data_IF_237477367139
#
_entry.id   IF_237477367139
#
_cell.length_a   1.000
_cell.length_b   1.000
_cell.length_c   1.000
_cell.angle_alpha   90.00
_cell.angle_beta   90.00
_cell.angle_gamma   90.00
#
_symmetry.space_group_name_H-M   'P 1'
#
loop_
_entity.id
_entity.type
_entity.pdbx_description
1 polymer ?
#
# COMPACT_ATOMS: atom_id res chain seq x y z
N UNK A 1 51.25 -52.21 -42.51
CA UNK A 1 51.71 -52.13 -44.02
C UNK A 1 50.91 -50.78 -45.33
N UNK A 2 52.12 -49.96 -45.28
CA UNK A 2 51.90 -48.83 -46.34
C UNK A 2 50.99 -47.95 -46.14
N UNK A 3 50.87 -46.83 -45.44
CA UNK A 3 50.77 -45.58 -46.24
C UNK A 3 50.34 -44.85 -47.24
N UNK A 4 48.76 -44.27 -47.18
CA UNK A 4 48.99 -43.19 -48.48
C UNK A 4 48.43 -42.09 -48.25
N UNK A 5 49.32 -40.69 -48.12
CA UNK A 5 48.40 -39.66 -47.57
C UNK A 5 48.15 -38.57 -49.24
N UNK A 6 47.05 -38.06 -48.85
CA UNK A 6 46.03 -37.44 -50.04
C UNK A 6 46.08 -36.08 -49.18
N UNK A 7 46.33 -35.49 -49.70
CA UNK A 7 46.77 -33.64 -48.83
C UNK A 7 45.06 -33.38 -49.74
N UNK A 8 44.07 -32.23 -49.14
CA UNK A 8 43.58 -31.54 -49.17
C UNK A 8 43.74 -30.15 -48.99
N UNK A 9 43.67 -29.38 -49.73
CA UNK A 9 43.97 -27.36 -49.99
C UNK A 9 43.03 -26.70 -48.91
N UNK A 10 43.49 -26.18 -47.95
CA UNK A 10 41.99 -25.29 -47.41
C UNK A 10 42.47 -24.24 -47.91
N UNK A 11 41.04 -23.53 -48.30
CA UNK A 11 40.79 -22.15 -48.90
C UNK A 11 40.54 -21.42 -47.51
N UNK A 12 41.20 -20.54 -47.11
CA UNK A 12 40.67 -19.69 -46.04
C UNK A 12 39.87 -18.73 -46.26
N UNK A 13 38.49 -18.74 -45.85
CA UNK A 13 37.54 -17.51 -46.36
C UNK A 13 37.85 -16.78 -44.92
N UNK A 14 38.09 -15.92 -45.41
CA UNK A 14 38.30 -14.58 -44.10
C UNK A 14 36.56 -13.97 -43.81
N UNK A 15 35.63 -14.29 -42.90
CA UNK A 15 34.96 -13.85 -42.58
C UNK A 15 35.47 -12.56 -41.45
N UNK A 16 35.02 -10.98 -41.79
CA UNK A 16 35.70 -10.35 -40.73
C UNK A 16 33.69 -9.92 -40.45
N UNK A 17 33.71 -10.41 -38.96
CA UNK A 17 32.36 -9.79 -37.90
C UNK A 17 33.18 -8.46 -37.78
N UNK A 18 32.17 -7.79 -38.27
CA UNK A 18 32.01 -6.22 -37.90
C UNK A 18 31.31 -6.65 -36.43
N UNK A 19 32.26 -6.39 -35.27
CA UNK A 19 31.53 -6.27 -34.01
C UNK A 19 31.26 -5.21 -33.56
N UNK A 20 29.58 -4.90 -33.36
CA UNK A 20 29.05 -4.25 -32.98
C UNK A 20 28.86 -4.50 -31.43
N UNK A 21 29.51 -3.83 -30.68
CA UNK A 21 28.88 -3.70 -29.30
C UNK A 21 27.96 -2.72 -28.95
N UNK A 22 26.76 -3.76 -27.76
CA UNK A 22 25.80 -3.17 -27.60
C UNK A 22 26.45 -1.98 -26.43
N UNK A 23 26.08 -0.83 -26.64
CA UNK A 23 26.52 0.54 -25.93
C UNK A 23 25.30 -0.42 -24.85
N UNK A 24 25.85 0.95 -23.47
CA UNK A 24 25.21 0.44 -22.08
C UNK A 24 23.60 0.97 -22.59
N UNK A 25 22.52 0.16 -22.55
CA UNK A 25 21.22 0.47 -22.29
C UNK A 25 21.51 1.85 -21.27
N UNK A 26 21.33 3.07 -21.12
CA UNK A 26 20.67 3.57 -20.25
C UNK A 26 19.12 3.62 -20.55
N UNK A 27 18.94 3.36 -19.10
CA UNK A 27 17.60 3.04 -18.42
C UNK A 27 16.88 3.95 -18.65
N UNK A 28 15.56 3.92 -19.48
CA UNK A 28 14.90 4.99 -19.84
C UNK A 28 14.25 4.72 -19.16
N UNK A 29 14.50 6.35 -18.04
CA UNK A 29 13.80 6.69 -16.72
C UNK A 29 11.99 6.87 -17.57
N UNK A 30 11.26 6.12 -17.20
CA UNK A 30 10.00 6.33 -17.49
C UNK A 30 9.85 8.04 -17.57
N UNK A 31 9.29 8.65 -18.51
CA UNK A 31 9.42 9.88 -17.89
C UNK A 31 7.77 10.12 -17.73
N UNK A 32 7.67 10.19 -16.73
CA UNK A 32 6.06 10.79 -16.36
C UNK A 32 5.76 11.91 -15.82
N UNK A 33 4.22 12.21 -17.16
CA UNK A 33 3.81 12.66 -17.64
C UNK A 33 2.81 12.22 -18.28
N UNK A 34 1.55 12.67 -17.74
CA UNK A 34 0.19 12.66 -18.67
C UNK A 34 0.24 13.13 -20.08
N UNK A 35 0.81 12.64 -20.94
CA UNK A 35 0.73 12.88 -22.53
C UNK A 35 1.05 12.21 -23.15
N UNK A 36 1.62 10.50 -22.84
CA UNK A 36 2.27 9.42 -23.38
C UNK A 36 1.09 9.51 -24.35
N UNK A 37 1.30 8.74 -25.96
CA UNK A 37 0.25 8.32 -27.05
C UNK A 37 -0.64 7.15 -26.07
N UNK A 38 -2.06 7.00 -25.68
CA UNK A 38 -3.08 5.99 -25.71
C UNK A 38 -2.83 4.30 -26.19
N UNK A 39 -2.38 3.72 -25.13
CA UNK A 39 -1.65 2.17 -25.12
C UNK A 39 -2.92 1.61 -26.20
N UNK A 40 -2.06 0.71 -27.07
CA UNK A 40 -3.08 -0.15 -27.50
C UNK A 40 -3.74 -0.89 -26.92
N UNK A 41 -3.71 -1.57 -25.55
CA UNK A 41 -4.82 -2.29 -25.11
C UNK A 41 -5.86 -0.94 -24.62
N UNK A 42 -5.97 0.39 -24.32
CA UNK A 42 -6.93 1.49 -23.99
C UNK A 42 -7.71 1.74 -25.13
N UNK A 43 -7.27 1.37 -26.53
CA UNK A 43 -8.08 1.62 -27.49
C UNK A 43 -9.64 1.00 -27.84
N UNK A 44 -9.94 2.18 -27.58
CA UNK A 44 -11.70 1.66 -27.92
C UNK A 44 -12.47 0.87 -26.32
N UNK A 45 -11.92 0.91 -25.56
CA UNK A 45 -12.21 1.14 -24.00
C UNK A 45 -13.59 1.87 -23.48
N UNK A 46 -14.54 2.20 -24.68
CA UNK A 46 -15.98 2.86 -23.99
C UNK A 46 -16.82 1.97 -23.23
N UNK A 47 -17.29 2.48 -22.49
CA UNK A 47 -18.54 1.83 -21.67
C UNK A 47 -20.00 1.39 -22.60
N UNK A 48 -20.79 0.69 -22.44
CA UNK A 48 -21.19 0.30 -23.46
C UNK A 48 -22.86 1.02 -23.06
N UNK A 49 -23.18 1.13 -21.76
CA UNK A 49 -24.32 2.16 -21.26
C UNK A 49 -24.28 3.54 -21.70
N UNK A 50 -25.29 3.57 -21.95
CA UNK A 50 -26.03 5.31 -22.66
C UNK A 50 -26.09 6.00 -21.29
N UNK A 51 -26.09 5.57 -20.46
CA UNK A 51 -26.67 6.54 -18.97
C UNK A 51 -26.28 5.94 -17.67
N UNK A 52 -25.09 5.24 -17.45
CA UNK A 52 -24.50 4.68 -16.52
C UNK A 52 -22.92 4.70 -16.54
N UNK A 53 -22.40 4.72 -15.05
CA UNK A 53 -20.94 4.64 -14.66
C UNK A 53 -20.98 3.57 -13.83
N UNK A 54 -19.96 2.83 -13.83
CA UNK A 54 -19.68 1.73 -13.02
C UNK A 54 -18.34 2.29 -12.00
N UNK A 55 -18.64 2.22 -10.91
CA UNK A 55 -17.49 2.54 -9.85
C UNK A 55 -17.15 1.16 -8.81
N UNK A 56 -15.90 0.25 -8.93
CA UNK A 56 -15.81 -0.50 -8.24
C UNK A 56 -15.17 -0.62 -6.32
N UNK A 57 -15.17 -0.83 -5.49
CA UNK A 57 -14.60 -1.41 -4.32
C UNK A 57 -14.30 -2.59 -4.18
N UNK A 58 -13.31 -3.03 -3.62
CA UNK A 58 -12.28 -4.20 -3.01
C UNK A 58 -11.86 -4.35 -2.09
N UNK A 59 -12.48 -4.68 -0.68
CA UNK A 59 -11.93 -4.72 0.49
C UNK A 59 -12.20 -5.71 1.33
N UNK A 60 -11.39 -5.95 2.19
CA UNK A 60 -11.87 -7.10 3.38
C UNK A 60 -13.51 -6.46 4.10
N UNK A 61 -14.33 -7.77 3.92
CA UNK A 61 -15.77 -6.96 4.43
C UNK A 61 -16.06 -8.07 5.69
N UNK A 62 -14.93 -8.88 5.96
CA UNK A 62 -14.50 -9.90 7.52
C UNK A 62 -13.66 -9.76 8.39
N UNK A 63 -13.87 -9.89 9.35
CA UNK A 63 -12.31 -10.01 10.14
C UNK A 63 -12.31 -9.28 11.26
N UNK A 64 -11.13 -9.19 11.45
CA UNK A 64 -10.73 -7.82 11.88
C UNK A 64 -10.42 -6.54 11.41
N UNK A 65 -10.37 -6.61 10.49
CA UNK A 65 -10.25 -5.09 9.56
C UNK A 65 -11.32 -4.33 9.44
N UNK A 66 -12.84 -5.11 9.68
CA UNK A 66 -14.07 -4.77 9.47
C UNK A 66 -14.35 -3.02 9.53
N UNK A 67 -13.89 -3.01 10.89
CA UNK A 67 -14.04 -1.27 11.81
C UNK A 67 -14.07 -0.37 10.94
N UNK A 68 -12.55 -0.27 9.80
CA UNK A 68 -11.74 0.42 9.52
C UNK A 68 -12.38 0.61 7.91
N UNK A 69 -13.03 -1.41 7.47
CA UNK A 69 -13.44 -0.95 6.09
C UNK A 69 -14.81 -0.89 5.57
N UNK A 70 -15.65 -0.60 6.66
CA UNK A 70 -17.31 -0.26 6.87
C UNK A 70 -17.35 1.12 6.63
N UNK A 71 -16.60 1.57 7.61
CA UNK A 71 -16.11 2.82 7.29
C UNK A 71 -16.00 3.96 6.21
N UNK A 72 -14.81 3.47 5.45
CA UNK A 72 -14.10 3.60 4.14
C UNK A 72 -14.86 3.31 2.95
N UNK A 73 -15.85 2.74 3.02
CA UNK A 73 -17.22 1.53 2.30
C UNK A 73 -18.09 2.38 1.88
N UNK A 74 -18.85 2.66 3.29
CA UNK A 74 -19.39 4.03 3.42
C UNK A 74 -19.05 5.31 3.14
N UNK A 75 -17.98 6.20 2.92
CA UNK A 75 -17.82 7.25 2.48
C UNK A 75 -17.14 7.05 0.84
N UNK A 76 -16.76 6.13 0.67
CA UNK A 76 -16.73 5.88 -1.14
C UNK A 76 -18.20 5.66 -1.55
N UNK A 77 -19.08 5.36 -0.71
CA UNK A 77 -21.00 5.20 -1.26
C UNK A 77 -21.43 6.46 -1.39
N UNK A 78 -21.28 7.06 -0.09
CA UNK A 78 -21.85 8.61 -0.15
C UNK A 78 -21.09 9.09 -0.72
N UNK A 79 -20.03 9.20 -1.38
CA UNK A 79 -19.27 10.33 -2.20
C UNK A 79 -19.25 9.58 -3.70
N UNK A 80 -19.76 8.97 -4.70
CA UNK A 80 -19.91 8.53 -5.66
C UNK A 80 -21.33 8.12 -6.20
N UNK A 81 -22.22 7.25 -5.05
CA UNK A 81 -23.13 6.47 -5.55
C UNK A 81 -24.50 7.63 -5.96
N UNK A 82 -25.11 7.72 -6.74
CA UNK A 82 -25.98 8.08 -7.92
C UNK A 82 -25.56 9.81 -8.47
N UNK A 83 -24.01 9.82 -8.04
CA UNK A 83 -23.69 11.15 -8.65
C UNK A 83 -24.47 11.28 -10.08
N UNK A 84 -24.68 12.51 -10.71
CA UNK A 84 -24.54 12.59 -12.10
C UNK A 84 -23.59 13.52 -12.80
N UNK A 85 -23.20 13.09 -13.75
CA UNK A 85 -22.25 13.26 -14.27
C UNK A 85 -22.40 13.20 -16.38
N UNK A 86 -23.16 14.66 -16.52
CA UNK A 86 -23.82 14.68 -17.98
C UNK A 86 -25.00 13.94 -18.40
N UNK A 87 -24.66 12.70 -19.10
CA UNK A 87 -25.83 11.99 -19.09
C UNK A 87 -25.63 10.62 -17.72
N UNK A 88 -24.72 10.47 -17.60
CA UNK A 88 -24.30 9.26 -16.98
C UNK A 88 -24.57 9.26 -15.12
N UNK A 89 -25.27 8.47 -14.42
CA UNK A 89 -25.46 8.29 -13.74
C UNK A 89 -24.29 7.49 -12.95
N UNK A 90 -23.43 7.55 -11.68
CA UNK A 90 -22.52 6.58 -11.16
C UNK A 90 -22.94 5.47 -10.06
N UNK A 91 -22.86 4.58 -10.51
CA UNK A 91 -23.29 3.35 -9.30
C UNK A 91 -22.14 2.93 -8.90
N UNK A 92 -22.12 2.78 -7.81
CA UNK A 92 -20.86 2.12 -6.67
C UNK A 92 -21.42 0.56 -6.22
N UNK A 93 -20.40 -0.18 -6.68
CA UNK A 93 -20.47 -1.51 -6.30
C UNK A 93 -19.18 -2.12 -5.13
N UNK A 94 -19.84 -2.80 -4.01
CA UNK A 94 -19.05 -2.93 -2.90
C UNK A 94 -18.81 -4.47 -3.22
N UNK A 95 -17.11 -4.56 -3.29
CA UNK A 95 -16.83 -6.19 -3.18
C UNK A 95 -16.22 -6.36 -2.28
N UNK A 96 -16.17 -7.79 -1.22
CA UNK A 96 -15.56 -8.57 -0.65
C UNK A 96 -14.10 -9.02 -0.97
N UNK A 97 -13.07 -8.70 -0.79
CA UNK A 97 -11.68 -9.53 -0.73
C UNK A 97 -11.42 -10.25 -0.03
N UNK A 98 -12.09 -10.53 1.10
CA UNK A 98 -11.67 -11.57 2.04
C UNK A 98 -12.33 -12.98 1.90
N UNK A 99 -12.27 -14.24 3.15
CA UNK A 99 -13.22 -15.10 3.07
C UNK A 99 -12.65 -15.65 4.55
N UNK A 100 -13.49 -17.00 4.61
CA UNK A 100 -13.55 -17.74 5.96
C UNK A 100 -12.18 -18.74 5.83
N UNK A 101 -11.64 -18.80 4.77
CA UNK A 101 -10.62 -19.74 4.45
C UNK A 101 -9.51 -18.93 5.20
N UNK A 102 -9.60 -17.26 4.67
CA UNK A 102 -8.45 -16.98 5.55
C UNK A 102 -8.75 -16.00 6.84
N UNK A 103 -9.83 -16.59 7.61
CA UNK A 103 -9.45 -16.68 8.78
C UNK A 103 -10.56 -14.74 8.98
N UNK A 104 -11.08 -14.60 7.51
CA UNK A 104 -12.02 -13.34 7.90
C UNK A 104 -10.68 -11.74 7.27
N UNK A 105 -9.69 -12.74 6.64
CA UNK A 105 -8.69 -11.06 6.43
C UNK A 105 -8.91 -11.59 4.54
N UNK A 106 -7.81 -10.85 3.91
CA UNK A 106 -8.16 -10.40 2.67
C UNK A 106 -7.28 -12.05 1.75
N UNK A 107 -7.80 -12.72 0.70
CA UNK A 107 -7.85 -13.68 -0.12
C UNK A 107 -7.26 -13.76 -1.26
N UNK A 108 -6.15 -14.47 -1.38
CA UNK A 108 -6.10 -13.64 -2.95
C UNK A 108 -6.43 -14.92 -4.35
N UNK A 109 -7.10 -15.77 -3.83
CA UNK A 109 -8.50 -16.01 -5.28
C UNK A 109 -9.18 -15.32 -5.43
N UNK A 110 -9.75 -14.55 -4.17
CA UNK A 110 -11.39 -13.89 -3.94
C UNK A 110 -10.89 -12.62 -4.59
N UNK A 111 -9.97 -12.05 -4.78
CA UNK A 111 -9.44 -10.82 -4.96
C UNK A 111 -9.20 -10.68 -6.70
N UNK A 112 -8.54 -12.19 -6.98
CA UNK A 112 -8.50 -11.82 -8.47
C UNK A 112 -9.53 -12.09 -9.45
N UNK A 113 -10.49 -12.88 -8.71
CA UNK A 113 -11.75 -13.01 -9.19
C UNK A 113 -12.81 -11.67 -9.59
N UNK A 114 -12.47 -10.92 -8.37
CA UNK A 114 -12.73 -9.64 -8.09
C UNK A 114 -12.44 -8.79 -8.68
N UNK A 115 -11.02 -8.39 -9.39
CA UNK A 115 -10.45 -7.98 -10.30
C UNK A 115 -11.04 -8.16 -11.98
N UNK A 116 -11.17 -10.08 -12.00
CA UNK A 116 -11.49 -10.29 -12.99
C UNK A 116 -12.76 -9.99 -13.63
N UNK A 117 -13.82 -9.95 -12.32
CA UNK A 117 -15.30 -9.71 -12.84
C UNK A 117 -15.32 -8.31 -13.47
N UNK A 118 -14.70 -7.12 -12.62
CA UNK A 118 -14.30 -5.81 -12.72
C UNK A 118 -14.00 -5.49 -14.62
N UNK A 119 -12.98 -6.15 -14.33
CA UNK A 119 -12.58 -6.23 -15.90
C UNK A 119 -13.39 -6.56 -16.49
N UNK A 120 -13.86 -7.27 -16.53
CA UNK A 120 -14.93 -8.22 -17.60
C UNK A 120 -16.56 -7.18 -17.43
N UNK A 121 -16.57 -6.13 -17.06
CA UNK A 121 -17.63 -4.98 -17.37
C UNK A 121 -17.11 -3.88 -17.84
N UNK A 122 -17.98 -3.73 -19.16
CA UNK A 122 -17.50 -2.74 -19.85
C UNK A 122 -17.88 -1.55 -19.48
N UNK A 123 -18.93 -1.48 -18.56
CA UNK A 123 -19.29 -0.13 -17.83
C UNK A 123 -18.31 0.12 -16.84
N UNK A 124 -17.13 -0.29 -16.13
CA UNK A 124 -16.52 -0.35 -15.15
C UNK A 124 -15.44 0.42 -15.55
N UNK A 125 -15.07 2.09 -14.98
CA UNK A 125 -14.74 2.73 -15.21
C UNK A 125 -12.99 2.81 -13.85
N UNK A 126 -13.19 2.86 -12.60
CA UNK A 126 -12.67 2.96 -11.46
C UNK A 126 -13.01 1.82 -10.77
N UNK A 127 -11.72 1.22 -9.57
CA UNK A 127 -11.48 0.56 -9.01
C UNK A 127 -10.57 0.69 -7.77
N UNK A 128 -11.66 0.96 -6.60
CA UNK A 128 -10.93 1.64 -5.64
C UNK A 128 -10.51 0.64 -4.53
N UNK A 129 -9.38 0.54 -4.41
CA UNK A 129 -8.99 -0.98 -3.46
C UNK A 129 -7.67 -1.06 -3.53
N UNK A 130 -6.82 -2.01 -3.26
CA UNK A 130 -7.42 -2.63 -1.94
C UNK A 130 -6.83 -1.84 -0.68
N UNK A 131 -7.62 -2.58 0.44
CA UNK A 131 -7.03 -1.95 1.23
C UNK A 131 -5.38 -3.11 1.88
N UNK A 132 -5.02 -4.27 1.74
CA UNK A 132 -4.14 -5.10 1.59
C UNK A 132 -3.00 -5.26 0.56
N UNK A 133 -1.86 -4.47 1.00
CA UNK A 133 -0.97 -4.48 -0.52
C UNK A 133 -0.18 -5.82 -1.18
N UNK A 134 -0.81 -6.89 -0.19
CA UNK A 134 -0.58 -8.26 -0.97
C UNK A 134 -1.45 -8.28 -2.42
N UNK A 135 -2.97 -8.18 -2.02
CA UNK A 135 -3.85 -8.12 -2.77
C UNK A 135 -3.83 -7.09 -3.90
N UNK A 136 -3.29 -5.59 -4.23
CA UNK A 136 -3.10 -4.93 -4.83
C UNK A 136 -2.16 -5.72 -6.23
N UNK A 137 -1.00 -6.44 -5.60
CA UNK A 137 -0.01 -7.42 -6.75
C UNK A 137 -1.08 -7.72 -7.94
N UNK A 138 -1.85 -8.75 -7.06
CA UNK A 138 -3.21 -8.98 -7.40
C UNK A 138 -3.70 -8.43 -8.80
N UNK A 139 -4.89 -7.46 -8.48
CA UNK A 139 -5.55 -6.16 -8.94
C UNK A 139 -5.23 -5.72 -9.94
N UNK A 140 -3.81 -5.02 -9.35
CA UNK A 140 -3.42 -4.04 -10.88
C UNK A 140 -2.62 -4.70 -11.99
N UNK A 141 -1.86 -5.86 -12.57
CA UNK A 141 -1.55 -6.04 -13.56
C UNK A 141 -3.13 -6.78 -14.70
N UNK A 142 -4.14 -7.50 -13.86
CA UNK A 142 -5.47 -7.65 -14.44
C UNK A 142 -6.20 -6.53 -14.82
N UNK A 143 -6.07 -5.07 -14.27
CA UNK A 143 -6.82 -4.18 -14.18
C UNK A 143 -6.09 -3.12 -15.45
N UNK A 144 -4.69 -3.75 -14.99
CA UNK A 144 -3.85 -2.85 -16.37
C UNK A 144 -4.19 -3.20 -17.92
N UNK A 145 -4.01 -4.95 -17.75
CA UNK A 145 -4.58 -5.34 -19.26
C UNK A 145 -6.22 -5.07 -19.47
N UNK A 146 -7.06 -4.58 -18.71
CA UNK A 146 -8.33 -4.09 -18.55
C UNK A 146 -8.46 -2.50 -19.16
N UNK A 147 -7.23 -1.57 -19.05
CA UNK A 147 -7.36 -0.14 -19.17
C UNK A 147 -8.65 0.63 -17.98
N UNK A 148 -8.33 -0.27 -16.98
CA UNK A 148 -9.19 0.48 -15.52
C UNK A 148 -7.84 1.01 -14.47
N UNK A 149 -8.59 2.29 -14.43
CA UNK A 149 -7.74 2.61 -13.17
C UNK A 149 -7.95 2.15 -11.30
N UNK A 150 -6.55 2.28 -10.60
CA UNK A 150 -6.92 1.56 -9.33
C UNK A 150 -6.72 2.80 -8.66
N UNK A 151 -7.35 3.47 -7.79
CA UNK A 151 -7.22 4.05 -6.80
C UNK A 151 -7.10 3.28 -5.14
N UNK A 152 -5.98 3.69 -4.21
CA UNK A 152 -6.17 2.32 -3.15
C UNK A 152 -6.06 3.77 -2.00
N UNK A 153 -7.03 3.44 -1.00
CA UNK A 153 -6.92 4.75 0.14
C UNK A 153 -6.09 3.99 1.37
N UNK A 154 -5.00 2.73 0.99
CA UNK A 154 -4.74 2.02 2.65
C UNK A 154 -3.28 1.40 1.94
N UNK A 155 -2.92 1.25 0.74
CA UNK A 155 -2.39 0.63 0.49
C UNK A 155 -0.81 1.20 0.68
N UNK A 156 0.35 0.87 1.19
CA UNK A 156 1.67 1.36 1.57
C UNK A 156 2.67 0.91 0.96
N UNK A 157 2.75 -0.43 0.20
CA UNK A 157 4.03 -0.98 -0.15
C UNK A 157 4.59 -0.17 -1.47
N UNK A 158 5.97 0.52 -1.26
CA UNK A 158 6.99 0.71 -2.58
C UNK A 158 6.66 -0.18 -3.39
N UNK A 159 7.05 -1.25 -3.75
CA UNK A 159 6.79 -1.69 -4.53
C UNK A 159 6.09 -2.22 -5.86
N UNK A 160 4.83 -1.68 -5.16
CA UNK A 160 3.70 -1.22 -6.27
C UNK A 160 3.86 -0.06 -7.55
N UNK A 161 4.93 1.00 -7.42
CA UNK A 161 5.23 2.04 -7.85
C UNK A 161 6.33 2.36 -8.29
N UNK A 162 7.43 1.91 -7.23
CA UNK A 162 8.78 2.11 -7.15
C UNK A 162 9.22 1.09 -6.96
N UNK A 163 10.68 1.34 -7.35
CA UNK A 163 11.36 -0.14 -6.88
C UNK A 163 12.74 1.07 -5.52
N UNK A 164 12.42 0.55 -4.55
CA UNK A 164 13.48 0.26 -3.07
C UNK A 164 14.71 -0.43 -2.83
N UNK A 165 15.99 -0.17 -2.90
CA UNK A 165 16.67 -0.92 -2.45
C UNK A 165 16.50 -2.11 -1.22
N UNK A 166 16.64 -2.96 -1.20
CA UNK A 166 16.81 -3.91 0.32
C UNK A 166 15.32 -3.86 0.46
N UNK A 167 14.24 -3.24 -0.54
CA UNK A 167 12.58 -3.48 0.02
C UNK A 167 11.62 -3.95 -0.66
N UNK A 168 12.09 -4.08 -2.10
CA UNK A 168 11.07 -4.32 -3.09
C UNK A 168 11.79 -5.40 -3.75
N UNK A 169 11.29 -6.57 -4.46
CA UNK A 169 11.42 -7.39 -5.07
C UNK A 169 12.06 -7.43 -6.75
N UNK A 170 12.92 -8.26 -7.22
CA UNK A 170 13.40 -8.17 -8.42
C UNK A 170 12.29 -7.83 -9.50
N UNK A 171 12.41 -7.02 -10.06
CA UNK A 171 11.30 -6.51 -11.06
C UNK A 171 9.96 -5.69 -10.59
N UNK A 172 9.80 -5.33 -9.58
CA UNK A 172 9.19 -4.90 -8.94
C UNK A 172 9.39 -3.19 -9.63
N UNK A 173 8.63 -2.38 -9.88
CA UNK A 173 6.61 -2.32 -10.28
C UNK A 173 7.00 -2.58 -11.76
N UNK A 174 7.54 -3.11 -12.38
CA UNK A 174 7.48 -3.11 -14.31
C UNK A 174 6.21 -4.54 -13.94
N UNK A 175 6.46 -5.34 -12.91
CA UNK A 175 6.12 -6.27 -13.43
C UNK A 175 4.41 -6.64 -13.45
N UNK A 176 4.18 -5.47 -12.27
CA UNK A 176 2.67 -5.06 -11.94
C UNK A 176 1.58 -4.11 -13.61
N UNK A 177 2.60 -3.85 -14.41
CA UNK A 177 1.89 -2.79 -16.03
C UNK A 177 2.71 -3.65 -17.05
N UNK A 178 2.01 -4.52 -17.05
CA UNK A 178 2.35 -5.08 -18.63
C UNK A 178 1.60 -4.44 -19.62
N UNK A 179 0.67 -3.80 -19.58
CA UNK A 179 0.43 -2.75 -20.62
C UNK A 179 1.38 -1.11 -20.74
N UNK A 180 2.76 -1.69 -20.35
CA UNK A 180 3.90 -0.45 -20.39
C UNK A 180 3.27 0.97 -19.99
N UNK A 181 1.95 1.18 -19.07
CA UNK A 181 1.30 2.39 -18.52
C UNK A 181 1.13 1.76 -17.36
N UNK A 182 0.84 3.74 -16.57
CA UNK A 182 0.64 3.49 -14.95
C UNK A 182 -0.95 3.63 -14.72
N UNK A 183 -1.34 2.65 -13.99
CA UNK A 183 -3.17 2.67 -13.66
C UNK A 183 -3.16 2.49 -12.55
N UNK A 184 -2.56 2.57 -11.52
CA UNK A 184 -2.18 2.70 -10.20
C UNK A 184 -2.01 3.69 -9.23
N UNK A 185 -2.69 4.19 -8.78
CA UNK A 185 -2.42 5.80 -7.75
C UNK A 185 -3.23 4.85 -6.28
N UNK A 186 -2.34 5.94 -5.19
CA UNK A 186 -2.96 5.82 -3.59
C UNK A 186 -2.82 7.31 -2.86
N UNK A 187 -3.58 7.52 -2.25
CA UNK A 187 -3.70 8.89 -1.63
C UNK A 187 -3.14 8.74 0.21
N UNK A 188 -2.21 7.50 0.37
CA UNK A 188 -1.75 7.75 1.44
C UNK A 188 0.19 7.66 1.15
N UNK A 189 0.57 7.54 2.25
CA UNK A 189 1.88 7.59 2.07
C UNK A 189 2.67 6.22 1.35
N UNK A 190 3.99 6.23 1.64
CA UNK A 190 4.45 4.42 1.45
C UNK A 190 5.15 4.22 2.30
N UNK A 191 5.58 2.73 2.99
CA UNK A 191 6.37 2.36 3.72
C UNK A 191 7.58 2.79 3.83
N UNK A 192 8.18 3.03 3.23
CA UNK A 192 9.58 3.71 3.15
C UNK A 192 9.73 5.26 3.75
N UNK A 193 8.99 6.07 3.45
CA UNK A 193 8.48 7.10 4.11
C UNK A 193 8.29 7.09 5.15
N UNK A 194 7.62 6.19 5.79
CA UNK A 194 6.79 5.77 6.92
C UNK A 194 7.58 5.28 7.56
N UNK A 195 8.36 3.94 7.77
CA UNK A 195 9.69 3.39 7.93
C UNK A 195 11.21 4.37 8.40
N UNK A 196 11.18 5.18 7.51
CA UNK A 196 12.27 6.23 7.97
C UNK A 196 11.87 7.03 8.97
N UNK A 197 10.58 7.56 9.42
CA UNK A 197 10.18 8.36 9.69
C UNK A 197 10.00 7.58 11.16
N UNK A 198 9.61 6.79 10.93
CA UNK A 198 9.79 5.48 12.59
C UNK A 198 10.76 5.38 13.24
N UNK A 199 11.59 5.12 12.60
CA UNK A 199 13.59 5.03 12.63
C UNK A 199 14.23 5.96 13.65
N UNK A 200 13.70 7.48 12.77
CA UNK A 200 13.87 8.72 12.97
C UNK A 200 13.33 9.22 14.36
N UNK A 201 11.89 8.49 14.60
CA UNK A 201 11.27 8.46 15.80
C UNK A 201 12.07 7.66 17.23
N UNK A 202 12.26 6.32 16.65
CA UNK A 202 13.01 5.54 17.88
C UNK A 202 14.46 6.29 17.64
N UNK A 203 14.96 6.78 17.44
CA UNK A 203 16.46 7.47 17.69
C UNK A 203 16.33 9.01 18.23
N UNK A 204 14.84 9.78 17.82
CA UNK A 204 14.69 10.90 19.09
C UNK A 204 14.38 10.57 20.45
N UNK A 205 14.19 9.04 20.74
CA UNK A 205 13.31 8.73 21.91
C UNK A 205 15.14 7.57 22.58
N UNK A 206 15.95 7.95 21.90
CA UNK A 206 17.55 7.38 22.27
C UNK A 206 17.52 5.72 22.16
N UNK A 207 17.35 5.66 21.14
CA UNK A 207 17.05 4.01 20.95
C UNK A 207 18.54 3.74 19.83
N UNK A 208 18.69 2.43 20.38
CA UNK A 208 20.55 2.20 19.74
C UNK A 208 20.59 0.80 19.69
N UNK A 209 19.42 0.01 19.61
CA UNK A 209 19.93 -1.24 19.32
C UNK A 209 18.51 -1.92 19.27
N UNK A 210 17.82 -2.35 18.17
CA UNK A 210 16.63 -2.84 17.32
C UNK A 210 16.81 -4.25 17.04
N UNK A 211 15.84 -5.12 17.54
CA UNK A 211 14.91 -6.20 17.21
C UNK A 211 14.06 -6.14 15.84
N UNK A 212 13.83 -6.14 14.43
CA UNK A 212 12.72 -6.09 13.95
C UNK A 212 12.14 -7.47 13.75
N UNK A 213 10.94 -7.36 13.70
CA UNK A 213 9.56 -8.57 13.17
C UNK A 213 8.67 -8.22 12.23
N UNK A 214 8.77 -9.67 11.25
CA UNK A 214 7.35 -8.82 10.23
C UNK A 214 6.58 -9.99 10.34
N UNK A 215 5.76 -10.20 9.60
CA UNK A 215 4.50 -11.04 9.64
C UNK A 215 4.56 -12.08 8.10
N UNK A 216 5.45 -11.65 7.37
CA UNK A 216 6.02 -12.34 5.95
C UNK A 216 5.21 -11.50 5.24
N UNK A 217 3.75 -11.15 5.29
CA UNK A 217 2.93 -10.19 4.73
C UNK A 217 3.42 -9.31 3.63
N UNK A 218 2.96 -8.72 2.38
CA UNK A 218 4.24 -7.62 1.32
C UNK A 218 3.77 -6.54 2.78
N UNK A 219 2.69 -5.82 3.03
CA UNK A 219 2.81 -4.89 3.62
C UNK A 219 3.99 -5.14 5.05
N UNK A 220 3.75 -5.89 5.99
CA UNK A 220 4.47 -5.81 7.15
C UNK A 220 5.81 -6.20 6.87
N UNK A 221 6.41 -7.15 6.16
CA UNK A 221 7.51 -6.73 5.34
C UNK A 221 8.24 -5.16 4.90
N UNK A 222 7.95 -5.06 3.69
CA UNK A 222 8.35 -4.10 3.51
C UNK A 222 8.22 -2.87 4.42
N UNK A 223 7.11 -2.74 5.49
CA UNK A 223 7.20 -1.97 6.30
C UNK A 223 8.42 -1.63 7.38
N UNK A 224 8.19 -2.98 8.41
CA UNK A 224 9.76 -3.68 8.24
C UNK A 224 11.17 -3.33 7.73
N UNK A 225 11.08 -3.89 7.05
CA UNK A 225 12.24 -3.48 5.65
C UNK A 225 12.78 -2.39 5.40
N UNK A 226 11.84 -1.02 5.50
CA UNK A 226 12.06 0.06 5.60
C UNK A 226 12.80 0.67 6.50
N UNK A 227 11.92 0.20 7.51
CA UNK A 227 12.66 0.63 8.83
C UNK A 227 13.55 0.37 9.34
N UNK A 228 14.24 -1.05 8.74
CA UNK A 228 15.44 -1.77 9.94
C UNK A 228 16.83 -0.84 8.63
N UNK A 229 16.74 -0.28 7.42
CA UNK A 229 17.29 0.06 6.33
C UNK A 229 17.58 1.41 6.95
N UNK A 230 16.71 2.39 7.07
CA UNK A 230 16.96 3.82 7.53
C UNK A 230 17.38 3.46 9.11
N UNK A 231 17.13 2.46 10.29
CA UNK A 231 17.53 2.54 11.33
C UNK A 231 19.24 2.13 11.13
N UNK A 232 19.56 1.30 10.30
CA UNK A 232 21.10 1.42 10.52
C UNK A 232 21.67 2.32 9.41
N UNK A 233 21.04 3.38 8.62
CA UNK A 233 22.00 4.34 7.99
C UNK A 233 21.98 5.50 9.21
N UNK A 234 20.70 5.22 10.13
CA UNK A 234 21.07 6.79 11.10
C UNK A 234 21.83 6.07 12.36
N UNK A 235 22.03 5.29 12.29
CA UNK A 235 22.75 4.64 13.74
C UNK A 235 22.36 3.89 14.48
N UNK A 236 21.10 3.37 14.62
CA UNK A 236 20.59 2.36 15.15
C UNK A 236 20.77 0.69 14.61
N UNK A 237 22.03 0.02 15.66
CA UNK A 237 22.13 -1.17 15.35
C UNK A 237 20.87 -2.08 15.48
N UNK A 238 20.40 -2.49 14.07
CA UNK A 238 19.50 -3.75 13.84
C UNK A 238 20.17 -4.81 13.71
N UNK A 239 19.51 -5.63 15.16
CA UNK A 239 20.19 -6.81 15.60
C UNK A 239 19.29 -8.32 14.95
N UNK A 240 18.39 -7.63 14.93
CA UNK A 240 17.73 -9.03 14.21
C UNK A 240 18.60 -9.94 12.74
N UNK A 241 18.37 -10.76 12.17
CA UNK A 241 18.88 -12.08 11.32
C UNK A 241 19.61 -10.74 9.68
N UNK A 242 20.63 -10.86 9.50
CA UNK A 242 21.13 -10.40 8.81
C UNK A 242 20.88 -8.65 8.70
N UNK A 243 20.75 -8.30 9.62
CA UNK A 243 20.50 -6.74 10.05
C UNK A 243 19.19 -6.08 9.21
N UNK A 244 18.57 -7.14 9.45
CA UNK A 244 17.04 -6.43 8.69
C UNK A 244 15.86 -6.90 9.07
N UNK A 245 15.28 -7.86 9.06
CA UNK A 245 14.02 -8.17 9.64
C UNK A 245 13.79 -9.83 9.66
N UNK A 246 12.91 -9.80 10.57
CA UNK A 246 12.82 -11.70 10.78
C UNK A 246 11.47 -12.02 10.89
N UNK A 247 10.85 -12.70 9.94
CA UNK A 247 9.61 -13.16 9.71
C UNK A 247 8.95 -14.11 10.96
N UNK A 248 7.95 -13.84 11.42
CA UNK A 248 7.00 -14.69 12.45
C UNK A 248 6.28 -15.45 12.26
N UNK A 249 6.25 -16.21 12.60
CA UNK A 249 4.34 -17.60 11.82
C UNK A 249 3.31 -16.82 12.65
N UNK A 250 2.62 -16.44 12.02
CA UNK A 250 1.13 -16.14 12.26
C UNK A 250 0.23 -16.80 12.71
N UNK A 251 0.59 -18.24 12.35
CA UNK A 251 -0.16 -19.65 13.33
C UNK A 251 0.18 -20.38 14.07
N UNK A 252 1.52 -19.56 14.85
CA UNK A 252 2.11 -19.72 16.17
C UNK A 252 1.18 -19.27 16.82
N UNK A 253 0.76 -20.95 17.99
CA UNK A 253 0.35 -20.25 19.47
C UNK A 253 0.86 -19.90 20.72
N UNK A 254 2.42 -19.57 20.26
CA UNK A 254 3.23 -19.42 21.63
C UNK A 254 4.81 -18.55 20.80
N UNK A 255 5.10 -17.11 21.31
CA UNK A 255 5.97 -16.58 20.77
C UNK A 255 6.92 -16.65 22.21
N UNK A 256 7.09 -17.32 23.04
CA UNK A 256 7.94 -17.25 24.18
C UNK A 256 9.69 -17.87 23.34
N UNK A 257 9.88 -18.41 22.53
CA UNK A 257 11.20 -18.58 22.22
C UNK A 257 11.52 -17.58 21.29
N UNK A 258 10.61 -16.23 20.35
CA UNK A 258 11.15 -15.13 19.78
C UNK A 258 11.11 -14.51 20.76
N UNK A 259 10.30 -14.12 21.71
CA UNK A 259 10.81 -13.22 22.89
C UNK A 259 12.06 -13.56 23.83
N UNK A 260 12.48 -14.81 23.52
CA UNK A 260 13.53 -15.17 24.26
C UNK A 260 14.76 -14.42 23.75
N UNK A 261 14.23 -15.19 22.36
CA UNK A 261 15.85 -14.62 21.14
C UNK A 261 15.97 -12.70 21.54
N UNK A 262 14.80 -12.17 21.60
CA UNK A 262 14.51 -10.78 21.37
C UNK A 262 15.92 -10.20 22.73
N UNK A 263 15.04 -10.71 23.78
CA UNK A 263 15.53 -10.42 24.84
C UNK A 263 17.20 -10.87 24.97
N UNK A 264 17.51 -11.89 24.13
CA UNK A 264 19.47 -12.59 24.49
C UNK A 264 19.82 -11.36 23.90
N UNK A 265 19.75 -10.46 22.65
CA UNK A 265 19.99 -9.68 21.60
C UNK A 265 20.06 -8.44 22.16
N UNK A 266 19.74 -8.31 23.37
CA UNK A 266 20.12 -6.98 23.97
C UNK A 266 19.61 -5.62 23.01
N UNK A 267 18.42 -5.76 22.31
CA UNK A 267 17.91 -5.08 21.76
C UNK A 267 17.06 -3.68 22.87
N UNK A 268 16.91 -2.63 23.06
CA UNK A 268 16.40 -1.39 23.31
C UNK A 268 14.64 -0.88 22.96
N UNK A 269 14.56 -1.35 21.56
CA UNK A 269 13.52 -1.69 20.99
C UNK A 269 13.38 -2.43 20.00
N UNK A 270 11.91 -2.94 19.57
CA UNK A 270 11.19 -3.69 19.09
C UNK A 270 10.77 -2.84 18.24
N UNK A 271 10.40 -3.12 16.92
CA UNK A 271 9.70 -3.01 15.55
C UNK A 271 8.80 -3.95 14.91
N UNK A 272 7.96 -3.94 14.51
CA UNK A 272 7.05 -4.68 14.47
C UNK A 272 6.30 -4.23 13.01
N UNK A 273 6.19 -4.96 11.42
CA UNK A 273 5.53 -4.80 10.53
C UNK A 273 4.58 -5.77 10.47
N UNK A 274 3.70 -5.11 10.50
CA UNK A 274 2.13 -6.59 10.44
C UNK A 274 1.06 -5.54 10.57
N UNK A 275 0.04 -6.80 10.27
CA UNK A 275 -1.73 -6.93 10.16
C UNK A 275 -2.03 -7.09 11.34
N UNK A 276 -3.38 -6.76 11.51
CA UNK A 276 -4.02 -7.08 13.03
C UNK A 276 -4.39 -8.76 12.96
N UNK A 277 -4.76 -9.05 11.92
CA UNK A 277 -5.22 -10.50 11.78
C UNK A 277 -3.57 -11.30 11.64
N UNK A 278 -2.51 -10.95 12.10
CA UNK A 278 -1.41 -11.94 11.66
C UNK A 278 -1.34 -12.14 13.59
N UNK A 279 -2.12 -12.57 14.46
CA UNK A 279 -1.90 -13.03 15.62
C UNK A 279 -1.05 -11.87 16.56
N UNK A 280 -1.06 -11.08 16.18
CA UNK A 280 -0.52 -10.07 16.49
C UNK A 280 -0.38 -9.67 17.98
N UNK A 281 -1.76 -9.64 18.70
CA UNK A 281 -2.22 -9.20 19.63
C UNK A 281 -1.17 -10.65 20.93
N UNK A 282 -1.42 -11.74 20.26
CA UNK A 282 -0.46 -13.03 20.76
C UNK A 282 0.90 -12.47 21.32
N UNK A 283 1.02 -12.60 20.52
CA UNK A 283 2.72 -11.80 20.25
C UNK A 283 3.06 -10.78 21.02
N UNK A 284 2.63 -9.88 21.29
CA UNK A 284 2.29 -8.12 21.94
C UNK A 284 2.31 -8.96 23.67
N UNK A 285 1.25 -9.61 23.52
CA UNK A 285 1.50 -10.46 24.89
C UNK A 285 2.77 -11.36 25.41
N UNK A 286 3.25 -12.05 24.67
CA UNK A 286 4.31 -12.89 24.76
C UNK A 286 5.70 -12.21 24.87
N UNK A 287 5.99 -11.18 23.58
CA UNK A 287 6.96 -10.10 23.89
C UNK A 287 7.02 -9.40 25.52
N UNK A 288 5.54 -8.79 25.88
CA UNK A 288 5.73 -8.14 27.29
C UNK A 288 6.09 -8.86 28.36
N UNK A 289 5.54 -10.31 28.64
CA UNK A 289 5.85 -11.30 29.28
C UNK A 289 7.32 -11.43 29.90
N UNK A 290 7.63 -11.60 28.85
CA UNK A 290 9.59 -11.53 28.46
C UNK A 290 10.27 -9.95 29.08
N UNK A 291 9.58 -9.23 28.46
CA UNK A 291 10.24 -7.71 28.99
C UNK A 291 9.44 -6.55 28.73
N UNK A 292 8.74 -6.33 29.92
CA UNK A 292 7.64 -5.83 30.21
C UNK A 292 7.99 -4.34 29.94
N UNK A 293 9.24 -3.57 30.10
CA UNK A 293 9.77 -2.79 29.83
C UNK A 293 10.20 -2.16 28.44
N UNK A 294 10.15 -3.04 27.52
CA UNK A 294 10.83 -2.64 26.68
C UNK A 294 10.03 -1.82 25.59
N UNK A 295 10.62 -0.86 24.58
CA UNK A 295 9.71 -0.16 23.52
C UNK A 295 9.51 -0.89 22.91
N UNK A 296 8.11 -1.39 22.26
CA UNK A 296 7.28 -1.57 20.89
C UNK A 296 6.97 -0.99 19.68
N UNK A 297 7.54 -1.25 18.69
CA UNK A 297 6.63 0.31 17.95
C UNK A 297 6.52 -0.70 16.67
N UNK A 298 5.39 -0.05 15.77
CA UNK A 298 4.66 -0.61 14.57
C UNK A 298 4.48 0.21 13.55
N UNK A 299 3.35 0.51 12.62
CA UNK A 299 2.59 0.64 11.91
C UNK A 299 1.15 0.55 11.84
N UNK A 300 0.77 1.04 10.75
CA UNK A 300 -0.30 1.79 11.02
C UNK A 300 -1.73 -0.15 10.72
N UNK A 301 -0.82 -1.13 10.09
CA UNK A 301 -1.39 -2.31 10.02
C UNK A 301 -1.89 -2.91 12.05
N UNK A 302 -1.67 -2.58 12.85
CA UNK A 302 -2.21 -2.45 13.85
C UNK A 302 -2.80 -1.81 14.48
N UNK A 303 -3.14 -0.34 13.63
CA UNK A 303 -4.00 0.72 14.56
C UNK A 303 -5.23 0.40 14.17
N UNK A 304 -5.51 -0.10 14.77
CA UNK A 304 -7.23 -1.29 15.22
C UNK A 304 -7.26 -1.27 16.48
N UNK A 305 -8.78 -1.19 17.05
CA UNK A 305 -9.50 -1.63 18.34
C UNK A 305 -9.28 -3.20 18.24
N UNK A 306 -9.17 -3.77 17.18
CA UNK A 306 -9.40 -5.42 17.24
C UNK A 306 -8.11 -5.77 17.75
N UNK A 307 -7.49 -5.11 17.29
CA UNK A 307 -5.76 -5.19 17.27
C UNK A 307 -5.52 -5.08 19.18
N UNK A 308 -5.54 -3.68 19.63
CA UNK A 308 -5.62 -3.96 21.30
C UNK A 308 -6.28 -5.01 22.31
N UNK A 309 -7.50 -5.12 21.76
CA UNK A 309 -8.63 -5.72 21.98
C UNK A 309 -8.05 -7.33 22.44
N UNK A 310 -7.33 -7.94 21.09
CA UNK A 310 -6.35 -9.03 20.76
C UNK A 310 -5.26 -9.18 21.99
N UNK A 311 -4.58 -7.67 21.96
CA UNK A 311 -3.40 -7.40 22.93
C UNK A 311 -3.55 -7.37 24.56
N UNK A 312 -4.71 -7.11 24.77
CA UNK A 312 -5.24 -5.96 25.91
C UNK A 312 -4.21 -4.90 26.23
N UNK A 313 -4.04 -5.40 27.86
CA UNK A 313 -2.66 -4.33 28.79
C UNK A 313 -1.18 -4.51 28.21
N UNK A 314 -1.20 -5.92 27.19
CA UNK A 314 0.18 -5.93 26.64
C UNK A 314 0.43 -4.80 24.92
N UNK A 315 -0.27 -3.97 25.17
CA UNK A 315 -0.53 -3.16 23.74
C UNK A 315 -0.10 -2.50 24.71
N UNK A 316 -0.39 -1.62 25.89
CA UNK A 316 -0.03 -0.28 26.39
C UNK A 316 1.22 -0.27 26.46
N UNK A 317 1.78 1.62 26.43
CA UNK A 317 3.39 1.66 25.87
C UNK A 317 3.52 1.21 24.65
N UNK A 318 2.57 1.24 23.10
CA UNK A 318 3.29 0.62 21.99
C UNK A 318 2.66 2.23 21.45
N UNK A 319 4.33 2.55 20.74
CA UNK A 319 4.54 3.34 19.47
C UNK A 319 3.73 3.01 18.02
N UNK A 320 3.11 3.97 17.79
CA UNK A 320 2.61 3.59 16.36
C UNK A 320 2.94 4.59 15.25
N UNK A 321 2.93 4.47 14.23
CA UNK A 321 3.15 5.51 12.92
C UNK A 321 1.58 5.06 12.08
N UNK A 322 1.23 6.12 11.43
CA UNK A 322 -0.04 6.21 10.67
C UNK A 322 0.69 6.88 9.32
N UNK A 323 0.61 6.26 8.25
CA UNK A 323 1.27 7.01 7.26
C UNK A 323 0.34 8.32 6.17
N UNK A 324 -0.22 8.72 7.25
CA UNK A 324 -1.10 9.85 6.45
C UNK A 324 -1.23 11.21 8.08
N UNK A 325 -2.96 11.74 8.06
CA UNK A 325 -3.30 11.97 9.50
C UNK A 325 -4.12 11.19 9.52
N UNK A 326 -4.27 11.71 10.78
CA UNK A 326 -5.42 10.88 11.48
C UNK A 326 -7.09 11.81 11.91
N UNK A 327 -7.84 10.93 11.70
CA UNK A 327 -9.15 11.65 11.60
C UNK A 327 -9.06 13.20 12.87
N UNK A 328 -8.59 12.69 14.41
CA UNK A 328 -8.28 13.93 15.56
C UNK A 328 -7.45 14.94 15.35
N UNK A 329 -6.84 14.76 13.56
CA UNK A 329 -5.78 15.98 13.61
C UNK A 329 -5.90 16.37 12.13
N UNK A 330 -7.10 16.15 11.36
CA UNK A 330 -7.64 16.86 10.64
C UNK A 330 -7.94 18.28 10.49
N UNK A 331 -7.45 19.29 9.21
CA UNK A 331 -7.84 20.84 9.57
C UNK A 331 -8.97 21.18 8.53
N UNK A 332 -9.12 22.52 8.23
CA UNK A 332 -9.99 23.09 7.48
C UNK A 332 -11.30 21.90 6.72
N UNK A 333 -11.27 21.36 5.80
CA UNK A 333 -12.18 20.82 5.04
C UNK A 333 -12.16 19.80 6.00
N UNK A 334 -11.20 18.80 6.59
CA UNK A 334 -11.07 17.79 7.34
C UNK A 334 -11.77 17.65 8.34
N UNK A 335 -11.71 18.72 8.96
CA UNK A 335 -12.09 19.04 10.28
C UNK A 335 -13.73 19.57 10.22
N UNK A 336 -14.44 19.98 9.32
CA UNK A 336 -16.01 20.74 9.16
C UNK A 336 -16.37 18.37 8.63
N UNK A 337 -15.79 18.22 8.01
CA UNK A 337 -15.97 16.48 7.46
C UNK A 337 -16.01 15.42 8.49
N UNK A 338 -14.98 15.69 9.41
CA UNK A 338 -15.08 15.00 10.93
C UNK A 338 -16.14 15.36 11.67
N UNK A 339 -16.38 16.67 11.70
CA UNK A 339 -17.33 17.41 12.98
C UNK A 339 -18.78 16.68 11.93
N UNK A 340 -19.34 17.04 11.01
CA UNK A 340 -20.49 16.16 10.21
C UNK A 340 -20.60 14.66 10.68
N UNK A 341 -19.35 13.96 10.55
CA UNK A 341 -19.27 12.86 10.65
C UNK A 341 -19.84 12.13 11.98
N UNK A 342 -19.24 13.13 13.06
CA UNK A 342 -19.44 12.95 14.50
C UNK A 342 -21.20 12.67 14.48
N UNK A 343 -21.23 13.84 13.96
CA UNK A 343 -22.65 14.67 14.28
C UNK A 343 -23.59 13.34 13.34
N UNK A 344 -23.61 12.61 12.74
CA UNK A 344 -23.97 11.27 11.89
C UNK A 344 -23.87 9.99 12.86
N UNK A 345 -22.99 9.81 13.73
CA UNK A 345 -22.55 8.50 14.15
C UNK A 345 -22.07 9.24 15.65
N UNK A 346 -23.45 9.40 16.26
CA UNK A 346 -23.61 9.76 17.83
C UNK A 346 -22.14 10.03 18.27
N UNK A 347 -21.71 10.90 17.83
CA UNK A 347 -20.28 11.40 18.69
C UNK A 347 -18.77 10.49 18.22
N UNK A 348 -18.79 9.55 17.40
CA UNK A 348 -17.83 8.36 17.54
C UNK A 348 -16.89 9.45 16.61
N UNK A 349 -15.81 9.26 16.14
CA UNK A 349 -14.65 9.17 15.52
C UNK A 349 -14.86 8.79 14.28
N UNK A 350 -14.67 8.81 12.98
CA UNK A 350 -14.41 8.02 11.42
C UNK A 350 -13.17 6.97 12.31
N UNK A 351 -13.01 6.11 11.88
CA UNK A 351 -12.09 5.13 11.80
C UNK A 351 -11.17 5.56 10.92
N UNK A 352 -9.35 5.15 10.95
CA UNK A 352 -7.95 5.92 11.04
C UNK A 352 -8.33 6.37 9.12
N UNK A 353 -8.59 5.00 8.44
CA UNK A 353 -8.66 5.28 6.94
C UNK A 353 -9.84 5.97 6.44
N UNK A 354 -11.37 6.23 7.19
CA UNK A 354 -12.58 6.56 6.85
C UNK A 354 -12.26 7.83 5.62
N UNK A 355 -11.23 8.40 6.32
CA UNK A 355 -10.91 9.91 5.45
C UNK A 355 -10.34 9.58 4.55
N UNK A 356 -9.86 9.01 3.88
CA UNK A 356 -8.81 8.18 2.97
C UNK A 356 -9.72 7.45 1.74
N UNK A 357 -10.75 6.84 2.29
CA UNK A 357 -11.76 6.46 1.45
C UNK A 357 -12.62 7.66 0.43
N UNK A 358 -13.09 8.35 1.31
CA UNK A 358 -13.64 9.54 0.86
C UNK A 358 -12.26 10.15 -0.08
N UNK A 359 -11.30 10.51 0.33
CA UNK A 359 -10.33 11.06 -0.70
C UNK A 359 -9.81 10.03 -1.85
N UNK A 360 -10.23 9.31 -1.94
CA UNK A 360 -10.30 7.86 -3.29
C UNK A 360 -11.19 8.12 -4.06
N UNK A 361 -12.55 8.15 -3.70
CA UNK A 361 -13.79 8.41 -3.98
C UNK A 361 -13.79 10.01 -4.52
N UNK A 362 -13.07 10.96 -3.94
CA UNK A 362 -13.10 12.41 -4.18
C UNK A 362 -12.36 12.79 -5.96
N UNK A 363 -11.31 11.96 -5.84
CA UNK A 363 -10.08 11.75 -7.02
C UNK A 363 -11.18 10.90 -8.10
N UNK A 364 -11.87 9.93 -8.05
CA UNK A 364 -12.52 8.96 -8.70
C UNK A 364 -13.76 9.72 -9.24
N UNK A 365 -14.34 10.71 -8.93
CA UNK A 365 -15.41 11.44 -9.29
C UNK A 365 -14.97 12.41 -9.93
N UNK A 366 -13.80 13.30 -9.54
CA UNK A 366 -13.13 14.48 -10.26
C UNK A 366 -12.62 14.10 -11.11
N UNK A 367 -12.07 12.71 -11.52
CA UNK A 367 -11.37 12.49 -13.03
C UNK A 367 -12.25 11.87 -13.86
N UNK A 368 -13.99 11.72 -13.76
CA UNK A 368 -14.96 10.92 -13.97
C UNK A 368 -15.30 12.47 -14.44
N UNK A 369 -16.16 13.41 -13.61
CA UNK A 369 -16.52 14.48 -13.99
C UNK A 369 -15.29 15.68 -14.94
N UNK A 370 -14.40 15.49 -14.98
CA UNK A 370 -13.12 16.32 -15.89
C UNK A 370 -12.59 15.51 -16.87
N UNK A 371 -13.05 13.90 -17.69
CA UNK A 371 -12.88 13.47 -18.81
C UNK A 371 -14.01 13.63 -19.58
N UNK A 372 -12.91 14.26 -20.99
CA UNK A 372 -13.65 14.66 -22.33
C UNK A 372 -14.94 13.83 -22.32
N UNK A 373 -14.71 12.28 -22.33
CA UNK A 373 -15.86 11.47 -22.76
C UNK A 373 -15.84 10.70 -21.11
N UNK A 374 -16.63 10.89 -20.06
CA UNK A 374 -17.00 10.09 -18.69
C UNK A 374 -17.07 8.48 -18.70
N UNK A 375 -16.89 8.26 -19.72
CA UNK A 375 -17.13 6.34 -19.98
C UNK A 375 -16.24 6.13 -20.95
N UNK A 376 -15.01 6.99 -21.07
CA UNK A 376 -13.84 5.80 -21.69
C UNK A 376 -13.00 5.59 -20.64
N UNK A 377 -11.95 4.91 -20.43
CA UNK A 377 -11.65 4.49 -19.22
C UNK A 377 -10.28 5.02 -18.95
N UNK A 378 -9.63 5.44 -20.66
CA UNK A 378 -7.97 6.23 -20.92
C UNK A 378 -8.47 7.68 -20.37
N UNK A 379 -9.56 7.96 -21.00
CA UNK A 379 -9.64 9.21 -20.27
C UNK A 379 -9.94 9.53 -18.31
N UNK A 380 -10.81 8.46 -18.23
CA UNK A 380 -10.61 8.60 -16.61
C UNK A 380 -9.29 8.49 -15.82
N UNK A 381 -8.71 7.06 -16.42
CA UNK A 381 -7.69 6.62 -16.04
C UNK A 381 -6.43 8.31 -16.01
N UNK A 382 -6.47 8.78 -17.34
CA UNK A 382 -5.70 10.09 -17.26
C UNK A 382 -5.98 11.14 -16.10
N UNK A 383 -7.62 11.32 -16.58
CA UNK A 383 -7.78 11.90 -15.17
C UNK A 383 -7.28 11.99 -13.50
N UNK A 384 -7.45 10.38 -13.13
CA UNK A 384 -6.82 9.62 -12.28
C UNK A 384 -5.25 10.48 -11.83
N UNK A 385 -4.63 10.08 -13.16
CA UNK A 385 -3.00 10.09 -12.93
C UNK A 385 -2.64 11.51 -12.93
N UNK A 386 -3.73 12.32 -13.45
CA UNK A 386 -3.02 13.84 -13.81
C UNK A 386 -3.71 14.90 -12.71
N UNK A 387 -3.94 13.87 -11.49
CA UNK A 387 -4.78 14.56 -10.49
C UNK A 387 -3.58 15.96 -9.69
N UNK A 388 -3.70 16.59 -9.83
CA UNK A 388 -2.87 17.84 -8.76
C UNK A 388 -3.56 18.96 -7.90
N UNK A 389 -3.33 19.21 -6.97
CA UNK A 389 -3.81 19.94 -5.95
C UNK A 389 -5.33 19.53 -5.85
N UNK A 390 -5.82 18.72 -5.85
CA UNK A 390 -7.26 18.43 -5.51
C UNK A 390 -7.55 18.60 -4.34
N UNK A 391 -8.79 19.44 -3.90
CA UNK A 391 -9.20 19.67 -2.62
C UNK A 391 -9.77 18.53 -2.16
N UNK A 392 -9.24 17.96 -0.69
CA UNK A 392 -10.44 16.75 -0.38
C UNK A 392 -10.00 16.71 0.95
N UNK A 393 -10.92 15.69 2.05
CA UNK A 393 -10.92 16.28 3.25
C UNK A 393 -9.65 15.24 4.64
N UNK A 394 -9.10 15.06 3.21
CA UNK A 394 -7.51 14.56 3.79
C UNK A 394 -6.18 15.85 3.38
N UNK A 395 -6.71 17.16 3.16
CA UNK A 395 -5.75 18.31 2.40
C UNK A 395 -6.29 17.66 0.88
N UNK A 396 -4.91 18.35 0.42
CA UNK A 396 -5.04 18.94 -1.34
C UNK A 396 -3.55 17.21 -1.33
N UNK A 397 -4.58 16.44 -2.58
CA UNK A 397 -4.27 15.35 -3.57
C UNK A 397 -3.40 15.74 -4.65
N UNK A 398 -2.26 15.56 -4.50
CA UNK A 398 -1.29 15.55 -5.81
C UNK A 398 -0.67 13.59 -6.50
N UNK A 399 -0.50 13.16 -6.85
CA UNK A 399 -0.01 12.36 -7.30
C UNK A 399 1.36 12.95 -8.32
N UNK A 400 2.00 12.06 -7.88
CA UNK A 400 4.10 12.13 -8.55
C UNK A 400 3.42 10.93 -9.93
N UNK A 401 4.45 10.70 -11.16
CA UNK A 401 4.05 10.36 -11.86
C UNK A 401 4.09 8.29 -11.59
N UNK A 402 4.35 7.98 -10.88
CA UNK A 402 4.23 6.62 -10.29
C UNK A 402 2.60 6.60 -9.83
N UNK A 403 2.00 7.70 -9.54
CA UNK A 403 0.93 7.36 -8.70
C UNK A 403 1.13 7.37 -7.25
N UNK A 404 2.40 7.63 -6.66
CA UNK A 404 2.31 7.71 -5.03
C UNK A 404 2.08 9.32 -4.64
N UNK A 405 1.19 9.40 -3.50
CA UNK A 405 1.14 10.52 -2.87
C UNK A 405 1.74 11.52 -3.03
N UNK A 406 1.97 12.64 -2.91
CA UNK A 406 3.19 14.28 -3.33
C UNK A 406 2.83 14.54 -2.02
N UNK A 407 3.76 14.85 -0.78
CA UNK A 407 3.70 15.30 0.36
C UNK A 407 2.84 15.17 1.63
N UNK A 408 2.61 13.64 1.95
CA UNK A 408 2.28 12.86 2.14
C UNK A 408 2.94 13.11 3.90
N UNK A 409 2.14 13.51 5.40
CA UNK A 409 2.28 13.38 6.63
C UNK A 409 2.02 12.05 7.18
N UNK A 410 3.77 11.81 8.15
CA UNK A 410 3.44 10.40 8.75
C UNK A 410 3.21 10.88 10.13
N UNK A 411 2.32 10.31 10.73
CA UNK A 411 1.28 11.12 12.11
C UNK A 411 2.09 9.90 13.23
N UNK A 412 2.36 10.15 14.35
CA UNK A 412 3.26 9.72 15.66
C UNK A 412 1.52 9.02 16.51
N UNK A 413 1.72 8.42 16.98
CA UNK A 413 0.47 7.81 18.31
C UNK A 413 1.09 6.74 19.13
N UNK A 414 0.59 7.39 20.35
CA UNK A 414 1.21 6.58 21.84
C UNK A 414 -0.20 5.39 22.14
N UNK A 415 -0.15 4.18 22.59
CA UNK A 415 -1.44 3.60 22.92
C UNK A 415 -0.90 3.97 24.74
N UNK A 416 -1.66 4.43 25.07
CA UNK A 416 -0.85 4.87 26.88
C UNK A 416 -2.00 3.79 27.81
N UNK A 417 -2.85 3.56 28.07
CA UNK A 417 -3.56 3.09 28.63
C UNK A 417 -5.00 2.09 28.42
N UNK A 418 -5.49 3.08 26.86
CA UNK A 418 -6.64 2.62 27.00
C UNK A 418 -6.75 3.05 24.85
N UNK A 419 -7.75 2.47 24.81
CA UNK A 419 -8.10 3.04 23.09
C UNK A 419 -8.73 4.19 22.80
N UNK A 420 -8.71 4.91 22.07
CA UNK A 420 -7.67 4.71 20.94
C UNK A 420 -6.24 5.21 21.66
N UNK A 421 -5.61 5.32 20.38
CA UNK A 421 -4.01 5.62 21.18
C UNK A 421 -3.87 7.27 20.60
N UNK A 422 -3.37 7.84 21.49
CA UNK A 422 -2.85 9.60 21.79
C UNK A 422 -2.19 10.00 20.97
N UNK A 423 -2.09 11.24 19.98
CA UNK A 423 -1.35 11.62 19.35
C UNK A 423 -0.06 12.40 19.82
N UNK A 424 0.74 12.59 19.23
CA UNK A 424 2.08 12.56 19.52
C UNK A 424 2.69 13.33 18.85
N UNK A 425 2.63 13.77 17.72
CA UNK A 425 3.60 14.40 16.57
C UNK A 425 3.30 13.86 15.32
N UNK A 426 3.29 15.07 14.13
CA UNK A 426 3.65 15.24 12.66
C UNK A 426 5.15 14.72 12.58
N UNK A 427 5.73 13.17 12.15
CA UNK A 427 6.98 13.40 11.87
C UNK A 427 7.43 13.81 10.50
N UNK A 428 8.55 13.92 10.68
CA UNK A 428 9.69 13.98 9.26
C UNK A 428 10.13 13.58 9.38
N UNK A 429 10.75 13.26 7.66
CA UNK A 429 11.55 12.90 7.23
C UNK A 429 12.50 13.70 7.13
N UNK A 430 13.64 13.48 7.49
CA UNK A 430 15.01 13.95 7.24
C UNK A 430 15.75 13.49 5.94
N UNK A 431 15.61 13.96 4.76
CA UNK A 431 16.47 13.77 3.77
C UNK A 431 17.86 13.34 3.61
#
# INVERSE_FOLDING_TARGET
MRLTRVGAIAASAVFVFAACSPAPGGSAAASGGAAGAQPEVCKNKKGTSANTINVYSSLPRQGTNTEQTDTLVEQIKETLDGQVVGAFTIKYFDLDDSSAAAGGDWDGAVEQANANKVAADPDAMVYIGTYNSGAAKLSIPILNAACIVMISPANTYPGLTKEVAGVTQPGEPTTYYPGGYRNYARVIATDDAQGAAGAEWAKSMGKTKAYVLDDTQTYGHGLAASWAIHANKIGIEVVSPNKTTEGFDAKSTDYAAVAQKIKASGADVIYIGSITGQNTGKLWKDLRAAMPDIKIMSGDGVFEKAWYDGAGEAGNGTYLTFGGVGPDQLTGAGKEWVDAYKAAHDDNLPATYTAYGNASATVALNAIKNAAVPNDRWEVLKGVMGTKDLDSVVGKVTFDANGDAVGGSITAYEVKTAWPPEFVSVLSVKE
#
